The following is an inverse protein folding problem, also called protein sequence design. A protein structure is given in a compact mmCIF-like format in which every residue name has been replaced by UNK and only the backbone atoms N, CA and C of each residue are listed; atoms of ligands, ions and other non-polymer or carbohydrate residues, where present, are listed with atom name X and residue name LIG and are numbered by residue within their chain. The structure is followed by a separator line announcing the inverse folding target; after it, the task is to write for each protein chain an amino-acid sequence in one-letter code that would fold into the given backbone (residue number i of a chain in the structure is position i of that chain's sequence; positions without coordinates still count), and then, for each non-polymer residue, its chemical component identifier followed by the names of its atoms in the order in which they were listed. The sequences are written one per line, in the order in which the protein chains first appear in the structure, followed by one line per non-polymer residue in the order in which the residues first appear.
data_IF_108082924030
#
_entry.id   IF_108082924030
#
_cell.length_a   1.000
_cell.length_b   1.000
_cell.length_c   1.000
_cell.angle_alpha   90.00
_cell.angle_beta   90.00
_cell.angle_gamma   90.00
#
_symmetry.space_group_name_H-M   'P 1'
#
loop_
_entity.id
_entity.type
_entity.pdbx_description
1 polymer ?
#
# COMPACT_ATOMS: atom_id res chain seq x y z
N UNK A 1 -9.38 -18.29 -24.31
CA UNK A 1 -9.78 -18.25 -22.94
C UNK A 1 -8.64 -18.14 -22.49
N UNK A 2 -7.19 -18.91 -21.98
CA UNK A 2 -6.15 -18.98 -21.65
C UNK A 2 -5.29 -17.74 -21.11
N UNK A 3 -5.78 -16.82 -22.55
CA UNK A 3 -4.95 -15.10 -22.07
C UNK A 3 -5.72 -14.18 -20.92
N UNK A 4 -7.12 -14.76 -20.83
CA UNK A 4 -7.92 -13.93 -19.61
C UNK A 4 -7.51 -14.12 -18.44
N UNK A 5 -7.55 -15.31 -18.62
CA UNK A 5 -6.96 -16.24 -16.76
C UNK A 5 -5.82 -15.60 -16.51
N UNK A 6 -4.39 -15.90 -17.78
CA UNK A 6 -3.35 -15.28 -17.06
C UNK A 6 -3.66 -13.76 -16.35
N UNK A 7 -4.01 -12.18 -17.45
CA UNK A 7 -4.29 -11.59 -16.91
C UNK A 7 -5.14 -11.26 -15.70
N UNK A 8 -6.29 -12.41 -15.51
CA UNK A 8 -6.84 -12.11 -13.78
C UNK A 8 -5.62 -12.81 -12.87
N UNK A 9 -4.68 -13.48 -13.52
CA UNK A 9 -3.85 -13.90 -12.54
C UNK A 9 -2.23 -13.11 -11.84
N UNK A 10 -2.47 -12.32 -13.11
CA UNK A 10 -1.38 -10.88 -12.96
C UNK A 10 -2.20 -9.89 -12.56
N UNK A 11 -3.37 -9.59 -12.44
CA UNK A 11 -3.86 -8.37 -11.31
C UNK A 11 -3.94 -9.12 -10.29
N UNK A 12 -3.82 -10.49 -9.87
CA UNK A 12 -4.14 -10.73 -8.50
C UNK A 12 -2.82 -10.96 -7.71
N UNK A 13 -1.92 -11.21 -8.62
CA UNK A 13 -0.40 -11.03 -8.25
C UNK A 13 -0.14 -9.58 -7.66
N UNK A 14 -0.39 -8.64 -8.90
CA UNK A 14 -0.24 -7.34 -8.62
C UNK A 14 -0.83 -6.78 -6.67
N UNK A 15 -2.49 -7.30 -6.86
CA UNK A 15 -2.99 -7.09 -5.59
C UNK A 15 -2.12 -7.80 -4.26
N UNK A 16 -1.86 -8.93 -4.55
CA UNK A 16 -0.90 -9.21 -3.35
C UNK A 16 0.38 -8.46 -3.34
N UNK A 17 0.95 -8.04 -4.04
CA UNK A 17 2.42 -7.27 -3.51
C UNK A 17 1.59 -5.89 -3.25
N UNK A 18 0.60 -5.20 -3.47
CA UNK A 18 0.14 -4.24 -2.94
C UNK A 18 -0.24 -4.47 -1.64
N UNK A 19 -0.88 -5.31 -1.15
CA UNK A 19 -1.11 -5.61 0.64
C UNK A 19 0.11 -6.18 0.74
N UNK A 20 1.14 -6.59 0.35
CA UNK A 20 2.67 -6.90 1.43
C UNK A 20 3.05 -5.46 1.52
N UNK A 21 3.27 -4.56 0.41
CA UNK A 21 3.76 -3.14 0.46
C UNK A 21 2.89 -3.05 1.74
N UNK A 22 1.32 -2.81 1.85
CA UNK A 22 0.41 -1.82 3.06
C UNK A 22 1.10 -2.44 4.52
N UNK A 23 1.46 -3.72 4.38
CA UNK A 23 1.91 -5.16 5.37
C UNK A 23 3.38 -3.74 6.02
N UNK A 24 4.32 -3.78 4.78
CA UNK A 24 5.54 -3.25 5.62
C UNK A 24 5.56 -2.15 5.57
N UNK A 25 4.77 -1.28 5.19
CA UNK A 25 4.53 0.66 5.70
C UNK A 25 3.49 0.54 7.08
N UNK A 26 2.58 -0.47 7.03
CA UNK A 26 1.73 -0.86 8.75
C UNK A 26 3.35 -0.68 9.73
N UNK A 27 4.28 -2.30 9.51
CA UNK A 27 5.34 -2.21 10.31
C UNK A 27 6.53 -0.87 10.86
N UNK A 28 6.74 -0.65 9.33
CA UNK A 28 7.29 0.64 9.57
C UNK A 28 6.78 1.70 10.07
N UNK A 29 5.57 2.18 9.95
CA UNK A 29 5.00 3.11 10.92
C UNK A 29 4.75 2.70 12.37
N UNK A 30 4.74 1.36 12.91
CA UNK A 30 4.86 1.01 14.00
C UNK A 30 6.02 1.02 14.85
N UNK A 31 7.18 0.84 14.27
CA UNK A 31 8.83 1.08 14.35
C UNK A 31 9.21 2.87 14.71
N UNK A 32 8.85 3.40 14.34
CA UNK A 32 8.47 4.67 14.27
C UNK A 32 7.61 5.47 15.38
N UNK A 33 6.68 4.65 15.84
CA UNK A 33 5.83 5.24 16.92
C UNK A 33 6.58 4.78 18.37
N UNK A 34 7.00 3.40 18.18
CA UNK A 34 8.16 3.19 19.04
C UNK A 34 8.99 3.68 19.03
N UNK A 35 9.79 4.54 18.27
CA UNK A 35 11.19 5.08 18.63
C UNK A 35 10.41 6.80 19.06
N UNK A 36 9.33 7.20 18.71
CA UNK A 36 9.00 8.14 19.11
C UNK A 36 8.73 8.53 20.55
N UNK A 37 8.49 7.04 21.09
CA UNK A 37 7.55 6.48 22.21
C UNK A 37 9.21 6.21 22.73
N UNK A 38 10.23 6.28 22.87
CA UNK A 38 11.60 5.60 23.48
C UNK A 38 11.94 7.38 23.98
N UNK A 39 12.41 8.46 22.62
CA UNK A 39 12.25 9.63 22.59
C UNK A 39 11.72 10.52 24.14
N UNK A 40 10.38 10.14 24.11
CA UNK A 40 9.32 10.47 25.34
C UNK A 40 9.98 10.34 26.62
N UNK A 41 10.05 9.14 26.74
CA UNK A 41 10.46 8.28 28.36
C UNK A 41 12.27 9.12 28.27
N UNK A 42 13.00 9.15 27.10
CA UNK A 42 14.47 9.84 27.19
C UNK A 42 14.06 10.83 28.14
N UNK A 43 13.49 11.83 27.04
CA UNK A 43 13.32 13.49 28.06
C UNK A 43 12.26 13.75 29.33
N UNK A 44 11.56 12.57 29.69
CA UNK A 44 10.48 13.02 30.57
C UNK A 44 12.10 12.24 31.57
N UNK A 45 12.90 11.55 31.81
CA UNK A 45 13.61 10.73 32.74
C UNK A 45 14.81 11.80 32.85
N UNK A 46 15.29 12.74 31.46
CA UNK A 46 16.12 13.65 32.19
C UNK A 46 15.79 15.08 33.25
N UNK A 47 14.02 15.21 32.56
CA UNK A 47 13.25 16.22 33.23
C UNK A 47 13.43 15.93 34.65
N UNK A 48 13.03 14.77 34.98
CA UNK A 48 13.10 14.76 36.53
C UNK A 48 14.27 14.48 36.83
N UNK A 49 15.54 14.06 36.19
CA UNK A 49 17.16 13.97 36.61
C UNK A 49 17.40 15.21 37.30
N UNK A 50 16.86 16.14 36.24
CA UNK A 50 16.97 18.03 36.38
C UNK A 50 16.64 18.44 37.76
N UNK A 51 15.38 18.04 38.14
CA UNK A 51 14.44 18.19 38.84
C UNK A 51 14.80 17.93 40.11
N UNK A 52 15.46 16.39 40.61
CA UNK A 52 15.68 16.16 41.57
C UNK A 52 17.75 16.88 41.92
N UNK A 53 17.98 16.67 40.39
CA UNK A 53 18.98 17.65 40.83
C UNK A 53 19.35 19.04 41.50
N UNK A 54 18.32 19.96 41.14
CA UNK A 54 17.95 21.12 41.50
C UNK A 54 17.34 21.39 43.04
N UNK A 55 16.48 19.99 43.38
CA UNK A 55 15.86 19.97 44.64
C UNK A 55 17.46 19.92 45.64
N UNK A 56 18.67 18.95 45.42
CA UNK A 56 19.65 18.54 45.85
C UNK A 56 20.93 19.80 46.14
N UNK A 57 20.80 20.42 44.97
CA UNK A 57 21.33 21.63 45.36
C UNK A 57 21.06 23.12 46.30
N UNK A 58 20.07 22.96 46.13
CA UNK A 58 19.52 23.92 47.11
C UNK A 58 19.32 23.72 49.02
N UNK A 59 19.07 22.37 48.87
CA UNK A 59 19.14 21.67 50.35
C UNK A 59 20.31 21.05 51.35
N UNK A 60 21.67 20.61 50.16
CA UNK A 60 22.61 20.43 50.55
C UNK A 60 23.86 20.75 49.69
N UNK A 61 24.88 21.46 50.65
CA UNK A 61 25.62 22.37 49.33
C UNK A 61 26.78 21.24 48.30
N UNK A 62 27.08 22.23 47.24
CA UNK A 62 27.22 21.43 46.32
C UNK A 62 28.74 21.14 46.09
N UNK A 63 29.04 19.90 46.93
CA UNK A 63 29.83 19.10 46.58
C UNK A 63 30.63 18.67 45.01
N UNK A 64 32.41 19.02 44.96
CA UNK A 64 33.05 18.53 43.49
C UNK A 64 32.49 17.64 42.72
N UNK A 65 32.68 16.17 44.03
CA UNK A 65 32.23 15.20 42.85
C UNK A 65 30.37 14.56 42.53
N UNK A 66 29.38 15.36 43.06
CA UNK A 66 28.20 15.80 42.71
C UNK A 66 28.44 16.51 41.64
N UNK A 67 28.95 17.71 41.71
CA UNK A 67 28.80 18.38 40.27
C UNK A 67 29.10 17.50 39.17
N UNK A 68 30.71 16.77 39.23
CA UNK A 68 31.18 15.86 38.49
C UNK A 68 30.25 14.58 37.70
N UNK A 69 29.54 14.20 38.65
CA UNK A 69 28.66 13.31 38.15
C UNK A 69 27.25 14.19 37.59
N UNK A 70 27.05 14.57 38.00
CA UNK A 70 25.76 15.11 37.43
C UNK A 70 26.07 16.42 35.38
N UNK A 71 27.40 16.53 35.51
CA UNK A 71 28.23 16.50 34.07
C UNK A 71 27.74 15.86 33.19
N UNK A 72 28.80 14.23 33.54
CA UNK A 72 28.89 13.20 32.92
C UNK A 72 27.22 12.85 33.04
N UNK A 73 26.58 12.71 33.41
CA UNK A 73 25.13 12.20 33.19
C UNK A 73 24.58 12.68 32.29
N UNK A 74 24.89 14.38 32.28
CA UNK A 74 23.91 15.81 31.14
C UNK A 74 24.49 14.85 29.68
N UNK A 75 26.00 14.90 29.98
CA UNK A 75 26.42 14.17 28.66
C UNK A 75 26.02 13.32 27.97
N UNK A 76 25.15 11.80 28.88
CA UNK A 76 24.94 10.83 28.34
C UNK A 76 23.81 10.70 28.20
N UNK A 77 22.83 11.81 28.64
CA UNK A 77 21.44 12.14 27.97
C UNK A 77 21.61 12.92 27.03
N UNK A 78 22.39 14.06 26.68
CA UNK A 78 22.96 14.72 25.31
C UNK A 78 22.85 13.29 23.87
N UNK A 79 24.22 12.74 24.52
CA UNK A 79 24.47 11.83 23.30
C UNK A 79 23.17 10.69 23.19
N UNK A 80 22.47 10.41 23.73
CA UNK A 80 21.38 9.63 24.33
C UNK A 80 20.05 10.41 23.05
N UNK A 81 19.95 11.22 23.55
CA UNK A 81 19.11 12.22 22.44
C UNK A 81 19.47 12.01 21.06
N UNK A 82 20.45 12.63 21.06
CA UNK A 82 21.15 12.53 19.52
C UNK A 82 20.79 11.36 19.17
N UNK A 83 21.54 10.29 19.16
CA UNK A 83 21.30 8.76 18.73
C UNK A 83 20.04 8.39 18.63
N UNK A 84 18.81 8.72 19.52
CA UNK A 84 17.52 8.94 19.51
C UNK A 84 17.05 9.20 18.07
N UNK A 85 17.46 10.57 17.82
CA UNK A 85 16.70 11.87 17.16
C UNK A 85 17.87 10.80 15.42
N UNK A 86 18.77 10.10 15.85
CA UNK A 86 19.25 10.11 14.06
C UNK A 86 18.03 8.19 13.90
N UNK A 87 17.83 7.31 15.11
CA UNK A 87 17.09 6.21 14.81
C UNK A 87 15.59 6.90 14.06
N UNK A 88 15.18 8.22 14.26
CA UNK A 88 13.75 8.31 14.23
C UNK A 88 13.67 9.29 13.08
N UNK A 89 14.66 9.58 12.49
CA UNK A 89 14.99 10.00 11.02
C UNK A 89 15.41 8.86 10.14
N UNK A 90 16.17 7.80 10.45
CA UNK A 90 16.18 6.94 9.50
C UNK A 90 14.49 6.12 10.08
N UNK A 91 13.67 5.95 10.55
CA UNK A 91 12.77 5.48 10.50
C UNK A 91 11.87 6.09 10.05
N UNK A 92 12.10 7.43 9.90
CA UNK A 92 10.94 8.53 9.28
C UNK A 92 11.37 7.99 7.52
N UNK A 93 11.92 7.95 7.18
CA UNK A 93 12.46 7.47 5.66
C UNK A 93 12.19 6.19 5.35
N UNK A 94 12.49 5.38 6.44
CA UNK A 94 12.09 4.12 6.37
C UNK A 94 10.45 4.33 5.74
N UNK A 95 9.51 4.49 6.54
CA UNK A 95 8.05 5.03 5.97
C UNK A 95 7.90 5.83 4.98
N UNK A 96 8.49 6.99 4.34
CA UNK A 96 8.38 7.57 3.29
C UNK A 96 8.77 6.46 2.27
N UNK A 97 9.66 5.71 2.22
CA UNK A 97 9.90 4.30 1.12
C UNK A 97 9.05 3.81 0.94
N UNK A 98 8.21 3.04 2.13
CA UNK A 98 7.48 2.26 1.78
C UNK A 98 6.24 2.80 1.72
N UNK A 99 5.98 3.95 1.69
CA UNK A 99 4.48 4.76 1.56
C UNK A 99 4.66 5.10 -0.34
N UNK A 100 5.52 4.93 -0.60
CA UNK A 100 6.14 5.25 -1.93
C UNK A 100 5.98 3.91 -2.95
N UNK A 101 6.41 2.52 -1.86
CA UNK A 101 6.26 1.33 -2.32
C UNK A 101 4.51 1.31 -2.75
N UNK A 102 3.93 1.49 -1.75
CA UNK A 102 2.33 1.70 -1.78
C UNK A 102 1.80 2.45 -2.75
N UNK A 103 1.97 3.44 -2.79
CA UNK A 103 1.69 3.97 -4.21
C UNK A 103 1.94 3.49 -5.51
N UNK A 104 3.70 2.87 -5.56
CA UNK A 104 3.40 2.18 -6.83
C UNK A 104 2.71 1.35 -7.29
N UNK A 105 3.02 0.30 -6.42
CA UNK A 105 1.79 -1.05 -6.26
C UNK A 105 0.17 -1.03 -6.56
N UNK A 106 -0.40 0.33 -6.09
CA UNK A 106 -1.68 0.85 -6.47
C UNK A 106 -2.13 0.76 -7.74
N UNK A 107 -0.98 2.39 -8.15
CA UNK A 107 -0.81 2.43 -9.62
C UNK A 107 -1.00 1.56 -10.17
N UNK A 108 -0.28 0.51 -9.85
CA UNK A 108 -0.05 -0.68 -11.26
C UNK A 108 -1.34 -1.97 -11.44
N UNK A 109 -1.58 -1.93 -9.47
CA UNK A 109 -3.21 -2.36 -9.75
C UNK A 109 -4.08 -2.01 -10.74
N UNK A 110 -4.47 -0.28 -10.53
CA UNK A 110 -5.48 0.39 -11.24
C UNK A 110 -5.16 -0.14 -12.78
N UNK A 111 -4.04 -0.19 -12.76
CA UNK A 111 -3.11 0.16 -14.61
C UNK A 111 -3.61 -1.71 -14.79
N UNK A 112 -3.09 -2.40 -14.27
CA UNK A 112 -3.43 -3.76 -14.87
C UNK A 112 -5.25 -4.06 -15.14
N UNK A 113 -5.75 -3.54 -13.55
CA UNK A 113 -7.32 -3.71 -13.82
C UNK A 113 -8.22 -3.09 -14.83
N UNK A 114 -8.13 -1.71 -15.31
CA UNK A 114 -8.29 -1.32 -16.75
C UNK A 114 -7.76 -1.90 -18.04
N UNK A 115 -6.89 -2.21 -17.69
CA UNK A 115 -6.28 -3.12 -19.24
C UNK A 115 -6.81 -4.72 -18.89
N UNK A 116 -7.34 -4.97 -17.92
CA UNK A 116 -7.93 -6.60 -17.87
C UNK A 116 -9.10 -6.51 -18.21
N UNK A 117 -10.39 -5.09 -17.97
CA UNK A 117 -11.53 -4.59 -17.96
C UNK A 117 -11.87 -4.90 -19.75
N UNK A 118 -10.90 -3.31 -20.57
CA UNK A 118 -10.77 -3.35 -21.90
C UNK A 118 -11.05 -4.56 -22.74
N UNK A 119 -9.83 -5.40 -21.75
CA UNK A 119 -9.46 -6.99 -22.92
C UNK A 119 -10.60 -7.54 -22.75
N UNK A 120 -11.90 -7.62 -22.05
CA UNK A 120 -12.67 -8.31 -21.65
C UNK A 120 -14.00 -7.82 -22.58
N UNK A 121 -14.05 -6.33 -22.53
CA UNK A 121 -14.80 -6.01 -23.28
C UNK A 121 -14.81 -5.94 -24.92
N UNK A 122 -13.98 -6.77 -25.16
CA UNK A 122 -13.48 -5.92 -26.59
C UNK A 122 -13.47 -7.57 -27.14
N UNK A 123 -13.70 -8.50 -26.16
CA UNK A 123 -13.96 -10.14 -26.38
C UNK A 123 -15.61 -10.45 -26.32
N UNK A 124 -15.76 -9.69 -25.71
CA UNK A 124 -17.58 -9.96 -25.51
C UNK A 124 -18.43 -8.96 -26.68
N UNK A 125 -18.01 -7.50 -27.40
CA UNK A 125 -18.37 -7.46 -27.92
C UNK A 125 -17.64 -8.20 -29.30
N UNK A 126 -16.96 -8.77 -29.81
CA UNK A 126 -16.55 -9.85 -30.18
C UNK A 126 -17.40 -10.99 -30.26
N UNK A 127 -17.64 -11.25 -29.32
CA UNK A 127 -18.95 -12.23 -29.21
C UNK A 127 -20.03 -11.92 -29.55
N UNK A 128 -20.95 -11.28 -29.18
CA UNK A 128 -21.93 -10.34 -29.73
C UNK A 128 -22.11 -10.08 -31.42
N UNK A 129 -21.07 -9.84 -31.43
CA UNK A 129 -20.96 -9.57 -33.56
C UNK A 129 -21.09 -10.88 -34.01
N UNK A 130 -20.79 -11.51 -33.40
CA UNK A 130 -20.68 -13.04 -34.08
C UNK A 130 -21.45 -13.69 -33.70
N UNK A 131 -22.65 -13.59 -32.69
CA UNK A 131 -24.14 -14.05 -32.48
C UNK A 131 -24.77 -13.53 -33.76
N UNK A 132 -24.65 -12.47 -33.54
CA UNK A 132 -25.74 -11.58 -34.12
C UNK A 132 -25.75 -11.77 -35.87
N UNK A 133 -24.19 -12.07 -36.27
CA UNK A 133 -24.32 -12.17 -37.58
C UNK A 133 -24.97 -13.67 -37.85
N UNK A 134 -24.68 -14.76 -36.74
CA UNK A 134 -25.14 -16.11 -37.10
C UNK A 134 -26.79 -16.02 -37.09
N UNK A 135 -27.40 -15.02 -35.89
CA UNK A 135 -28.41 -15.26 -35.79
C UNK A 135 -29.44 -14.19 -37.18
N UNK A 136 -28.85 -13.59 -38.17
CA UNK A 136 -28.83 -12.94 -39.02
C UNK A 136 -29.12 -13.96 -40.43
N UNK A 137 -27.97 -14.24 -40.32
CA UNK A 137 -27.91 -15.81 -41.66
C UNK A 137 -28.45 -16.76 -41.34
N UNK A 138 -29.11 -17.21 -39.67
CA UNK A 138 -30.55 -18.08 -39.87
C UNK A 138 -31.66 -17.39 -40.30
N UNK A 139 -32.20 -16.33 -39.55
CA UNK A 139 -33.01 -15.61 -40.14
C UNK A 139 -33.37 -15.49 -41.95
N UNK A 140 -32.12 -15.09 -42.46
CA UNK A 140 -32.11 -15.44 -44.16
C UNK A 140 -32.66 -16.91 -44.57
N UNK A 141 -31.58 -17.94 -43.74
CA UNK A 141 -32.19 -18.88 -44.43
C UNK A 141 -33.62 -19.55 -44.29
N UNK A 142 -33.99 -18.81 -42.74
CA UNK A 142 -35.61 -19.29 -42.77
C UNK A 142 -36.26 -18.88 -43.77
N UNK A 143 -36.30 -17.38 -43.67
CA UNK A 143 -37.32 -16.41 -45.11
C UNK A 143 -37.05 -17.56 -46.63
N UNK A 144 -35.87 -17.30 -46.70
CA UNK A 144 -35.70 -18.03 -48.24
C UNK A 144 -36.36 -19.63 -47.85
N UNK A 145 -36.32 -19.85 -47.27
CA UNK A 145 -36.89 -21.71 -47.18
C UNK A 145 -38.50 -21.72 -47.54
N UNK A 146 -39.19 -20.63 -46.37
CA UNK A 146 -40.44 -19.83 -46.80
C UNK A 146 -40.78 -19.46 -48.09
N UNK A 147 -40.15 -18.50 -48.32
CA UNK A 147 -40.29 -17.87 -49.86
C UNK A 147 -40.83 -19.04 -51.32
N UNK A 148 -39.75 -20.36 -50.84
CA UNK A 148 -39.60 -21.04 -52.17
C UNK A 148 -40.64 -22.08 -51.72
N UNK A 149 -41.11 -22.35 -50.51
CA UNK A 149 -42.41 -23.19 -50.32
C UNK A 149 -43.61 -22.04 -50.54
N UNK A 150 -43.76 -21.15 -50.47
CA UNK A 150 -44.67 -20.15 -50.46
C UNK A 150 -44.96 -20.54 -52.53
N UNK A 151 -44.12 -20.26 -53.15
CA UNK A 151 -43.59 -20.21 -54.56
C UNK A 151 -44.22 -21.73 -54.95
N UNK A 152 -43.95 -22.60 -54.23
CA UNK A 152 -44.58 -24.00 -54.47
C UNK A 152 -45.95 -24.53 -54.73
N UNK A 153 -46.00 -23.66 -53.55
CA UNK A 153 -47.68 -24.02 -53.13
C UNK A 153 -48.70 -23.20 -53.49
N UNK A 154 -48.42 -22.13 -54.61
CA UNK A 154 -49.01 -21.29 -55.83
C UNK A 154 -48.89 -21.62 -56.90
N UNK A 155 -48.21 -22.90 -57.78
CA UNK A 155 -47.97 -23.44 -58.49
C UNK A 155 -48.78 -25.05 -58.79
N UNK A 156 -49.60 -25.24 -57.93
CA UNK A 156 -50.40 -26.34 -57.87
C UNK A 156 -51.96 -26.01 -57.65
#
# INVERSE_FOLDING_TARGET
MSNLQTLHKVVDLATRRRDDALTALGQAQRELQAAQAQMNQLRNYADEALQRWAQRSTTGGVDANLLHHHRLFMEKITHAIEFQQAVQRGREEVVERAQAQVYAAERDVAGLRKYAERKQQAIEHRAMRQEQKATDEMALTIHLRQTLSAAHGARS
#
